data_IF_159332155238
#
_entry.id   IF_159332155238
#
_cell.length_a   1.000
_cell.length_b   1.000
_cell.length_c   1.000
_cell.angle_alpha   90.00
_cell.angle_beta   90.00
_cell.angle_gamma   90.00
#
_symmetry.space_group_name_H-M   'P 1'
#
loop_
_entity.id
_entity.type
_entity.pdbx_description
1 polymer ?
#
# COMPACT_ATOMS: atom_id res chain seq x y z
N UNK A 1 12.55 10.60 -8.64
CA UNK A 1 12.77 9.52 -9.09
C UNK A 1 13.08 8.93 -9.78
N UNK A 2 14.19 9.38 -10.45
CA UNK A 2 14.72 9.01 -11.75
C UNK A 2 16.02 8.69 -11.77
N UNK A 3 17.01 8.70 -10.81
CA UNK A 3 18.44 8.20 -10.18
C UNK A 3 18.72 6.70 -10.64
N UNK A 4 17.53 5.95 -10.03
CA UNK A 4 17.74 4.17 -10.40
C UNK A 4 17.32 3.64 -11.00
N UNK A 5 16.75 4.61 -12.33
CA UNK A 5 16.14 3.75 -13.66
C UNK A 5 17.45 4.15 -14.44
N UNK A 6 18.35 5.32 -14.14
CA UNK A 6 19.34 5.57 -15.09
C UNK A 6 20.44 4.79 -14.89
N UNK A 7 20.65 3.86 -13.12
CA UNK A 7 21.28 3.33 -12.62
C UNK A 7 21.57 1.98 -13.25
N UNK A 8 20.22 1.68 -14.35
CA UNK A 8 20.23 -0.20 -14.41
C UNK A 8 18.91 -0.85 -13.50
N UNK A 9 18.92 -0.67 -11.90
CA UNK A 9 18.57 -1.24 -11.22
C UNK A 9 17.10 -1.92 -10.88
N UNK A 10 17.25 -2.93 -11.11
CA UNK A 10 15.62 -3.18 -11.02
C UNK A 10 14.90 -3.84 -9.56
N UNK A 11 14.15 -3.32 -9.66
CA UNK A 11 12.75 -3.88 -8.24
C UNK A 11 13.02 -5.97 -8.20
N UNK A 12 13.97 -6.32 -7.88
CA UNK A 12 13.99 -7.98 -7.00
C UNK A 12 13.17 -8.08 -5.75
N UNK A 13 12.32 -9.29 -5.58
CA UNK A 13 11.65 -9.86 -4.74
C UNK A 13 13.18 -10.57 -3.73
N UNK A 14 13.35 -10.31 -2.59
CA UNK A 14 13.90 -11.05 -1.40
C UNK A 14 13.02 -11.98 -1.05
N UNK A 15 13.88 -13.11 -1.00
CA UNK A 15 13.33 -14.26 0.25
C UNK A 15 13.19 -13.73 1.85
N UNK A 16 12.79 -14.56 2.66
CA UNK A 16 12.40 -14.24 4.14
C UNK A 16 12.99 -15.10 4.96
N UNK A 17 13.66 -16.04 4.47
CA UNK A 17 14.58 -17.45 4.56
C UNK A 17 15.70 -17.54 4.23
N UNK A 18 16.89 -17.45 5.13
CA UNK A 18 17.96 -17.62 4.38
C UNK A 18 18.81 -18.26 4.89
N UNK A 19 19.81 -19.09 4.62
CA UNK A 19 20.60 -20.14 5.27
C UNK A 19 21.80 -19.40 5.73
N UNK A 20 22.08 -19.55 6.95
CA UNK A 20 22.85 -18.97 8.26
C UNK A 20 23.82 -19.86 7.45
N UNK A 21 25.52 -20.11 7.55
CA UNK A 21 26.76 -20.49 7.32
C UNK A 21 27.16 -20.83 8.95
N UNK A 22 26.85 -19.81 9.98
CA UNK A 22 27.51 -20.04 11.00
C UNK A 22 26.69 -21.36 12.01
N UNK A 23 25.69 -21.26 11.45
CA UNK A 23 25.10 -22.43 12.55
C UNK A 23 23.83 -23.57 11.69
N UNK A 24 24.50 -23.70 10.41
CA UNK A 24 24.04 -24.30 9.24
C UNK A 24 22.80 -24.69 9.29
N UNK A 25 21.65 -23.40 9.71
CA UNK A 25 20.36 -23.76 10.04
C UNK A 25 19.71 -22.27 8.95
N UNK A 26 18.71 -22.64 8.16
CA UNK A 26 17.66 -21.56 7.60
C UNK A 26 16.75 -21.09 8.81
N UNK A 27 17.67 -19.37 8.65
CA UNK A 27 17.19 -18.89 9.58
C UNK A 27 16.45 -17.66 9.19
N UNK A 28 15.60 -16.35 10.01
CA UNK A 28 14.56 -15.71 9.03
C UNK A 28 15.81 -14.60 8.86
N UNK A 29 15.29 -13.50 7.87
CA UNK A 29 16.39 -12.25 7.93
C UNK A 29 15.68 -11.52 8.14
N UNK A 30 14.76 -11.57 8.85
CA UNK A 30 14.53 -10.36 9.72
C UNK A 30 13.41 -10.65 10.83
N UNK A 31 13.40 -9.70 11.93
CA UNK A 31 12.21 -10.83 13.38
C UNK A 31 13.49 -11.58 14.56
N UNK A 32 12.30 -12.55 15.04
CA UNK A 32 13.36 -13.46 15.57
C UNK A 32 13.72 -14.82 14.82
N UNK A 33 15.40 -14.24 15.90
CA UNK A 33 16.03 -15.71 15.02
C UNK A 33 16.27 -15.05 13.89
N UNK A 34 16.98 -14.22 13.45
CA UNK A 34 17.36 -13.89 12.41
C UNK A 34 19.01 -14.10 11.87
N UNK A 35 19.16 -14.30 10.41
CA UNK A 35 20.78 -14.21 10.19
C UNK A 35 21.45 -13.00 10.28
N UNK A 36 22.42 -13.40 10.67
CA UNK A 36 23.49 -12.15 11.59
C UNK A 36 23.11 -11.42 12.47
N UNK A 37 22.33 -12.17 13.27
CA UNK A 37 21.77 -10.71 14.69
C UNK A 37 23.45 -10.79 15.35
N UNK A 38 23.00 -9.57 15.89
CA UNK A 38 24.33 -8.36 16.56
C UNK A 38 24.62 -9.02 17.95
N UNK A 39 23.20 -9.58 18.64
CA UNK A 39 23.06 -10.35 19.81
C UNK A 39 24.14 -11.60 20.30
N UNK A 40 24.13 -12.26 19.40
CA UNK A 40 24.54 -13.89 19.41
C UNK A 40 25.85 -13.92 19.26
N UNK A 41 26.57 -12.86 18.94
CA UNK A 41 28.38 -12.33 18.96
C UNK A 41 28.78 -12.63 20.28
N UNK A 42 29.06 -13.34 20.81
CA UNK A 42 29.65 -12.96 22.51
C UNK A 42 31.11 -12.25 22.43
N UNK A 43 31.71 -12.72 21.13
CA UNK A 43 33.02 -11.96 21.06
C UNK A 43 33.12 -11.43 20.20
N UNK A 44 34.07 -10.14 19.79
CA UNK A 44 34.13 -9.42 18.98
C UNK A 44 36.01 -9.13 18.67
N UNK A 45 36.28 -9.96 17.23
CA UNK A 45 37.57 -9.61 17.27
C UNK A 45 38.10 -7.98 17.07
N UNK A 46 39.44 -7.49 17.47
CA UNK A 46 39.64 -6.60 17.36
C UNK A 46 40.18 -6.47 15.99
N UNK A 47 40.01 -5.22 15.35
CA UNK A 47 41.29 -5.29 14.58
C UNK A 47 42.34 -4.18 14.56
N UNK A 48 43.38 -3.98 13.70
CA UNK A 48 44.78 -3.38 14.16
C UNK A 48 44.35 -1.86 13.92
N UNK A 49 43.34 -1.43 13.64
CA UNK A 49 42.81 0.12 13.51
C UNK A 49 41.58 0.12 14.22
N UNK A 50 41.52 -0.46 15.39
CA UNK A 50 40.46 -0.22 16.33
C UNK A 50 41.38 0.42 17.25
N UNK A 51 40.82 1.71 18.00
CA UNK A 51 41.06 2.48 19.05
C UNK A 51 41.07 2.15 20.58
N UNK A 52 41.84 1.41 20.76
CA UNK A 52 42.33 0.88 22.63
C UNK A 52 41.64 1.79 23.38
N UNK A 53 40.67 1.24 24.14
CA UNK A 53 39.38 1.84 25.06
C UNK A 53 38.16 1.83 24.78
N UNK A 54 37.63 1.78 23.68
CA UNK A 54 36.22 1.55 23.40
C UNK A 54 35.51 0.53 22.68
N UNK A 55 33.89 0.33 23.34
CA UNK A 55 33.54 -0.76 23.37
C UNK A 55 32.91 -1.05 22.00
N UNK A 56 33.56 -1.80 21.18
CA UNK A 56 32.68 -2.98 19.63
C UNK A 56 31.27 -2.69 20.10
N UNK A 57 30.66 -3.62 20.82
CA UNK A 57 29.04 -3.63 20.73
C UNK A 57 28.48 -2.22 21.17
N UNK A 58 29.50 -1.48 21.87
CA UNK A 58 28.51 0.38 21.77
C UNK A 58 28.81 0.94 20.28
N UNK A 59 30.09 0.98 19.86
CA UNK A 59 29.90 1.50 18.38
C UNK A 59 28.88 0.61 17.49
N UNK A 60 28.41 -0.98 17.33
CA UNK A 60 27.94 -1.37 16.17
C UNK A 60 26.08 -0.70 16.75
N UNK A 61 25.97 -0.20 18.24
CA UNK A 61 24.76 -0.09 18.52
C UNK A 61 24.55 1.43 18.27
N UNK A 62 25.54 2.42 17.74
CA UNK A 62 25.46 4.02 17.44
C UNK A 62 25.45 4.10 15.63
N UNK A 63 25.94 3.20 15.36
CA UNK A 63 26.39 2.86 14.16
C UNK A 63 24.98 1.89 13.55
N UNK A 64 24.52 1.31 14.17
CA UNK A 64 22.42 1.18 13.58
C UNK A 64 22.08 2.21 13.81
N UNK A 65 22.15 2.91 15.41
CA UNK A 65 20.88 4.07 15.22
C UNK A 65 21.18 5.06 13.85
N UNK A 66 22.67 5.57 13.69
CA UNK A 66 23.14 6.13 12.81
C UNK A 66 22.34 6.17 11.13
N UNK A 67 21.95 4.67 11.00
CA UNK A 67 21.64 4.33 10.11
C UNK A 67 19.94 4.81 9.90
N UNK A 68 19.88 3.94 10.86
CA UNK A 68 17.61 4.18 11.25
C UNK A 68 17.90 5.44 11.35
N UNK A 69 18.35 6.32 12.08
CA UNK A 69 18.15 7.60 12.19
C UNK A 69 18.53 8.82 10.30
N UNK A 70 19.37 8.33 9.68
CA UNK A 70 19.63 8.55 8.55
C UNK A 70 18.40 7.75 7.32
N UNK A 71 17.96 7.17 7.37
CA UNK A 71 16.62 6.14 6.58
C UNK A 71 15.34 6.63 7.28
N UNK A 72 14.96 7.18 8.55
CA UNK A 72 13.95 8.42 9.35
C UNK A 72 14.47 9.81 8.65
N UNK A 73 15.55 10.61 8.13
CA UNK A 73 15.56 11.75 7.86
C UNK A 73 15.22 11.96 6.07
N UNK A 74 15.75 10.58 5.67
CA UNK A 74 15.49 10.44 4.25
C UNK A 74 14.10 10.27 3.99
N UNK A 75 12.88 9.69 4.72
CA UNK A 75 11.77 9.02 4.80
C UNK A 75 11.00 10.61 4.87
N UNK A 76 11.52 11.44 6.08
CA UNK A 76 10.81 12.62 6.21
C UNK A 76 11.21 13.62 4.96
N UNK A 77 12.40 13.81 4.36
CA UNK A 77 12.69 14.73 3.30
C UNK A 77 11.71 14.02 2.09
N UNK A 78 11.89 12.76 1.66
CA UNK A 78 10.90 12.53 0.65
C UNK A 78 9.16 12.13 0.51
N UNK A 79 9.02 12.59 2.13
CA UNK A 79 7.38 12.64 2.80
C UNK A 79 7.16 14.80 2.19
N UNK A 80 8.37 15.23 3.15
CA UNK A 80 8.12 16.53 2.44
C UNK A 80 8.09 17.31 1.28
N UNK A 81 8.76 16.76 0.19
CA UNK A 81 9.15 16.71 -1.29
C UNK A 81 7.79 16.29 -1.76
N UNK A 82 7.64 15.29 -1.60
CA UNK A 82 5.86 14.66 -1.79
C UNK A 82 4.80 15.40 -1.55
N UNK A 83 4.44 16.12 -0.24
CA UNK A 83 3.73 16.90 0.30
C UNK A 83 3.76 18.65 -0.29
N UNK A 84 5.09 18.67 -0.80
CA UNK A 84 4.72 20.60 -1.87
C UNK A 84 4.20 19.70 -3.10
N UNK A 85 3.68 18.78 -3.46
CA UNK A 85 3.44 18.29 -4.45
C UNK A 85 1.75 17.23 -4.46
N UNK A 86 1.60 17.43 -2.83
CA UNK A 86 0.20 16.47 -2.57
C UNK A 86 -0.94 17.22 -2.69
N UNK A 87 -1.68 17.41 -2.74
CA UNK A 87 -3.35 18.12 -2.33
C UNK A 87 -3.52 18.19 -1.09
N UNK A 88 -3.91 19.45 -0.96
CA UNK A 88 -3.84 20.11 0.44
C UNK A 88 -4.23 19.59 1.71
N UNK A 89 -5.42 18.37 1.10
CA UNK A 89 -5.79 17.32 2.08
C UNK A 89 -5.09 16.62 3.28
N UNK A 90 -3.79 16.49 2.06
CA UNK A 90 -2.86 15.69 2.88
C UNK A 90 -2.06 15.85 3.39
N UNK A 91 -1.63 17.48 3.02
CA UNK A 91 -0.65 18.59 4.19
C UNK A 91 -0.94 18.20 5.63
N UNK A 92 -2.18 18.31 5.98
CA UNK A 92 -3.18 18.69 7.19
C UNK A 92 -2.69 17.66 8.11
N UNK A 93 -3.20 16.13 7.52
CA UNK A 93 -2.93 14.96 8.43
C UNK A 93 -1.33 14.17 8.37
N UNK A 94 -0.23 15.29 8.08
CA UNK A 94 1.09 14.59 8.75
C UNK A 94 1.07 15.17 9.58
N UNK A 95 2.17 14.76 11.08
CA UNK A 95 2.34 15.92 12.05
C UNK A 95 3.77 15.98 11.64
N UNK A 96 4.10 16.87 10.36
CA UNK A 96 5.37 17.53 10.40
C UNK A 96 5.66 18.34 11.23
N UNK A 97 6.46 18.06 12.82
CA UNK A 97 6.97 18.70 13.33
C UNK A 97 7.56 19.65 12.78
N UNK A 98 7.64 20.79 12.74
CA UNK A 98 8.67 21.93 12.96
C UNK A 98 8.81 23.36 11.93
N UNK A 99 7.78 22.71 10.81
CA UNK A 99 8.15 23.89 9.55
C UNK A 99 6.74 24.71 9.80
N UNK A 100 6.69 25.63 10.17
CA UNK A 100 5.90 26.71 9.84
C UNK A 100 5.64 27.20 8.61
N UNK A 101 4.71 26.16 8.16
CA UNK A 101 4.27 26.58 6.27
C UNK A 101 3.25 27.40 6.78
N UNK A 102 3.60 28.83 6.19
CA UNK A 102 2.75 29.99 5.97
C UNK A 102 1.02 29.58 5.73
N UNK A 103 -0.14 29.84 6.64
CA UNK A 103 -1.72 29.52 6.37
C UNK A 103 -1.46 29.84 4.79
N UNK A 104 -1.80 29.29 4.07
CA UNK A 104 -2.06 29.23 2.73
C UNK A 104 -3.67 29.77 2.60
N UNK A 105 -4.16 30.48 2.26
CA UNK A 105 -5.47 30.92 2.13
C UNK A 105 -6.34 29.66 1.30
N UNK A 106 -6.71 28.69 2.18
CA UNK A 106 -7.59 27.46 2.19
C UNK A 106 -8.90 27.72 1.52
N UNK A 107 -8.72 27.46 -0.05
CA UNK A 107 -10.03 27.45 -0.75
C UNK A 107 -11.89 27.19 -0.19
N UNK A 108 -12.53 27.76 -0.18
CA UNK A 108 -14.36 27.08 0.23
C UNK A 108 -14.16 25.72 0.06
N UNK A 109 -13.54 25.15 -1.37
CA UNK A 109 -13.89 23.42 -1.53
C UNK A 109 -12.53 22.72 -0.20
N UNK A 110 -11.35 22.95 -0.24
CA UNK A 110 -10.81 22.12 0.40
C UNK A 110 -11.26 22.34 2.03
N UNK A 111 -11.71 23.58 2.18
CA UNK A 111 -12.30 23.34 3.66
C UNK A 111 -13.48 22.39 3.89
N UNK A 112 -14.45 22.23 3.13
CA UNK A 112 -15.21 21.39 2.83
C UNK A 112 -14.99 19.70 2.58
N UNK A 113 -13.90 19.32 1.80
CA UNK A 113 -13.31 18.65 2.11
C UNK A 113 -12.73 17.72 3.06
N UNK A 114 -11.86 19.01 3.84
CA UNK A 114 -11.00 18.34 5.10
C UNK A 114 -12.13 18.27 6.26
N UNK A 115 -13.36 19.03 6.43
CA UNK A 115 -14.36 18.49 7.62
C UNK A 115 -15.10 17.63 6.99
N UNK A 116 -15.24 17.45 5.61
CA UNK A 116 -15.58 15.46 5.45
C UNK A 116 -15.01 14.10 5.99
N UNK A 117 -13.69 14.84 5.66
CA UNK A 117 -12.68 13.87 6.30
C UNK A 117 -13.14 13.75 7.68
N UNK A 118 -12.85 15.06 8.32
CA UNK A 118 -12.86 14.86 9.61
C UNK A 118 -14.32 14.47 10.47
N UNK A 119 -15.11 14.21 9.74
CA UNK A 119 -16.53 13.88 10.00
C UNK A 119 -16.46 12.32 9.95
N UNK A 120 -15.67 11.87 9.15
CA UNK A 120 -15.69 10.17 8.73
C UNK A 120 -14.52 9.66 9.68
N UNK A 121 -13.95 10.60 9.85
CA UNK A 121 -12.41 9.76 10.76
C UNK A 121 -12.65 9.23 12.07
N UNK A 122 -13.47 9.80 12.81
CA UNK A 122 -13.76 9.00 14.57
C UNK A 122 -14.65 7.49 14.01
N UNK A 123 -13.49 6.59 15.37
CA UNK A 123 -14.40 5.17 14.46
C UNK A 123 -16.16 5.04 14.44
N UNK A 124 -16.22 5.99 15.18
CA UNK A 124 -18.15 6.02 14.84
C UNK A 124 -18.85 6.25 13.54
N UNK A 125 -17.56 6.79 12.40
CA UNK A 125 -18.06 7.27 12.04
C UNK A 125 -18.75 8.94 10.99
N UNK A 126 -18.64 9.73 12.36
CA UNK A 126 -19.38 10.75 12.93
C UNK A 126 -20.99 10.66 13.06
N UNK A 127 -21.19 8.82 13.63
CA UNK A 127 -22.41 8.51 13.61
C UNK A 127 -23.48 9.31 15.01
N UNK A 128 -22.16 9.70 16.32
CA UNK A 128 -22.17 9.76 17.26
C UNK A 128 -21.72 11.24 17.56
N UNK A 129 -21.14 12.22 16.55
CA UNK A 129 -20.34 13.44 16.61
C UNK A 129 -21.69 14.58 16.72
N UNK A 130 -21.88 15.34 17.75
CA UNK A 130 -22.70 16.80 17.37
C UNK A 130 -22.52 17.50 16.02
N UNK A 131 -23.15 17.48 15.01
CA UNK A 131 -23.44 18.59 14.52
C UNK A 131 -24.35 19.58 14.02
N UNK A 132 -23.04 20.65 13.79
CA UNK A 132 -23.60 22.27 13.95
C UNK A 132 -24.58 22.58 12.98
N UNK A 133 -25.59 23.10 13.16
CA UNK A 133 -26.44 23.64 12.20
C UNK A 133 -25.94 24.34 11.24
N UNK A 134 -26.22 24.37 9.42
CA UNK A 134 -25.90 24.51 8.81
C UNK A 134 -24.61 23.93 8.16
N UNK A 135 -24.00 22.63 8.64
CA UNK A 135 -22.76 21.81 7.88
C UNK A 135 -23.25 20.81 6.95
N UNK A 136 -22.49 20.95 5.50
CA UNK A 136 -22.99 20.27 4.54
C UNK A 136 -22.61 19.27 4.60
N UNK A 137 -23.45 17.97 3.91
CA UNK A 137 -23.49 16.42 4.50
C UNK A 137 -22.06 16.09 3.47
N UNK A 138 -21.53 14.97 3.99
CA UNK A 138 -20.20 14.82 3.26
C UNK A 138 -20.66 14.51 2.16
N UNK A 139 -19.83 15.20 1.05
CA UNK A 139 -19.98 14.51 -0.11
C UNK A 139 -19.26 13.96 -0.68
N UNK A 140 -18.92 12.92 -0.10
CA UNK A 140 -17.87 11.60 -0.53
C UNK A 140 -18.24 10.53 0.61
N UNK A 141 -19.73 9.96 0.02
CA UNK A 141 -20.31 8.89 0.32
C UNK A 141 -19.44 8.08 -0.84
N UNK A 142 -18.46 6.71 -0.44
CA UNK A 142 -17.55 6.04 -1.65
C UNK A 142 -18.49 5.77 -2.22
N UNK A 143 -17.71 5.08 -3.42
CA UNK A 143 -18.81 4.34 -4.88
C UNK A 143 -19.04 3.06 -4.37
N UNK A 144 -20.54 3.55 -3.96
CA UNK A 144 -21.46 2.64 -3.63
C UNK A 144 -22.10 1.78 -4.97
N UNK A 145 -22.18 0.06 -5.40
CA UNK A 145 -22.27 -0.37 -6.66
C UNK A 145 -24.05 -0.55 -5.84
N UNK A 146 -24.59 0.02 -6.90
CA UNK A 146 -25.82 0.09 -7.42
C UNK A 146 -26.09 -1.03 -7.31
N UNK A 147 -27.38 -2.02 -6.91
CA UNK A 147 -27.66 -2.99 -7.90
C UNK A 147 -29.07 -2.92 -8.25
N UNK A 148 -29.16 -3.49 -9.63
CA UNK A 148 -31.63 -3.84 -9.73
C UNK A 148 -31.31 -4.78 -8.82
N UNK A 149 -32.70 -4.43 -8.55
CA UNK A 149 -33.84 -5.05 -7.83
C UNK A 149 -33.96 -6.31 -8.13
N UNK A 150 -34.26 -7.62 -7.09
CA UNK A 150 -33.82 -8.76 -7.63
C UNK A 150 -35.65 -9.41 -8.36
N UNK A 151 -36.46 -8.96 -7.70
CA UNK A 151 -37.92 -8.57 -8.40
C UNK A 151 -37.64 -7.46 -9.27
N UNK A 152 -38.07 -7.59 -10.57
CA UNK A 152 -38.13 -6.60 -11.29
C UNK A 152 -39.62 -5.99 -10.77
N UNK A 153 -39.85 -4.62 -11.16
CA UNK A 153 -41.29 -4.17 -11.06
C UNK A 153 -41.80 -3.98 -12.59
N UNK A 154 -42.93 -4.52 -12.99
CA UNK A 154 -43.69 -4.29 -14.03
C UNK A 154 -43.16 -3.54 -15.30
N UNK A 155 -42.24 -3.73 -15.87
CA UNK A 155 -41.35 -3.21 -17.16
C UNK A 155 -40.08 -3.16 -17.35
N UNK A 156 -39.16 -3.53 -15.72
CA UNK A 156 -37.51 -3.43 -15.64
C UNK A 156 -36.87 -4.08 -16.67
N UNK A 157 -37.36 -5.36 -17.25
CA UNK A 157 -36.73 -6.15 -18.05
C UNK A 157 -35.83 -5.90 -19.15
N UNK A 158 -36.79 -4.84 -19.78
CA UNK A 158 -35.48 -4.02 -20.60
C UNK A 158 -34.26 -3.71 -20.53
N UNK A 159 -34.11 -3.15 -18.69
CA UNK A 159 -33.04 -2.14 -18.20
C UNK A 159 -31.79 -3.79 -17.91
N UNK A 160 -32.03 -4.52 -17.39
CA UNK A 160 -31.52 -5.48 -17.49
C UNK A 160 -30.75 -6.02 -19.47
N UNK A 161 -31.47 -6.47 -19.99
CA UNK A 161 -31.41 -6.30 -21.69
C UNK A 161 -30.28 -5.88 -21.79
N UNK A 162 -30.76 -4.11 -21.74
CA UNK A 162 -30.04 -3.00 -22.46
C UNK A 162 -27.99 -2.92 -21.25
N UNK A 163 -28.45 -3.34 -20.09
CA UNK A 163 -27.30 -3.68 -19.29
C UNK A 163 -26.17 -5.04 -20.03
N UNK A 164 -26.96 -6.27 -20.21
CA UNK A 164 -26.58 -7.48 -20.55
C UNK A 164 -25.73 -7.19 -22.24
N UNK A 165 -26.57 -5.96 -22.95
CA UNK A 165 -25.87 -5.32 -24.26
C UNK A 165 -25.24 -4.56 -24.57
N UNK A 166 -24.56 -3.67 -23.32
CA UNK A 166 -23.90 -2.72 -23.06
C UNK A 166 -22.33 -3.73 -22.89
N UNK A 167 -22.39 -4.97 -21.64
CA UNK A 167 -21.42 -5.26 -22.00
C UNK A 167 -21.04 -6.78 -23.27
N UNK A 168 -22.37 -7.07 -23.51
CA UNK A 168 -21.99 -7.96 -25.13
C UNK A 168 -21.18 -6.77 -26.15
N UNK A 169 -21.94 -5.87 -26.37
CA UNK A 169 -21.33 -4.84 -27.35
C UNK A 169 -19.60 -4.32 -26.93
N UNK A 170 -19.40 -3.98 -25.16
CA UNK A 170 -17.66 -4.12 -25.44
C UNK A 170 -17.09 -5.35 -25.73
N UNK A 171 -17.85 -6.74 -25.53
CA UNK A 171 -17.03 -7.56 -25.72
C UNK A 171 -17.01 -7.69 -27.24
N UNK A 172 -17.95 -7.61 -28.36
CA UNK A 172 -17.79 -8.14 -29.84
C UNK A 172 -17.03 -6.75 -30.18
N UNK A 173 -16.60 -5.73 -29.59
CA UNK A 173 -16.03 -4.16 -30.16
C UNK A 173 -14.80 -4.80 -30.59
N UNK A 174 -13.79 -4.62 -31.82
CA UNK A 174 -12.78 -4.92 -32.15
C UNK A 174 -11.52 -4.37 -31.60
N UNK A 175 -11.99 -3.57 -30.44
CA UNK A 175 -10.95 -3.06 -29.45
C UNK A 175 -11.57 -3.88 -27.92
N UNK A 176 -11.81 -4.85 -27.81
CA UNK A 176 -12.24 -5.67 -26.63
C UNK A 176 -10.79 -5.79 -26.24
N UNK A 177 -9.91 -6.57 -26.81
CA UNK A 177 -8.56 -6.74 -26.18
C UNK A 177 -7.85 -5.64 -25.26
N UNK A 178 -8.56 -4.67 -25.53
CA UNK A 178 -7.92 -3.79 -24.40
C UNK A 178 -8.41 -3.61 -23.38
N UNK A 179 -9.83 -4.03 -22.98
CA UNK A 179 -10.02 -3.66 -22.06
C UNK A 179 -10.72 -4.99 -21.22
N UNK A 180 -10.04 -6.27 -21.72
CA UNK A 180 -10.15 -7.60 -21.10
C UNK A 180 -8.20 -7.96 -20.57
N UNK A 181 -8.10 -7.84 -19.83
CA UNK A 181 -6.62 -8.40 -19.21
C UNK A 181 -5.85 -9.89 -19.57
N UNK A 182 -6.06 -9.58 -20.87
CA UNK A 182 -5.64 -11.33 -21.84
C UNK A 182 -4.65 -11.71 -20.52
N UNK A 183 -3.57 -11.22 -20.21
CA UNK A 183 -2.15 -12.08 -18.94
C UNK A 183 -3.20 -12.23 -17.67
N UNK A 184 -4.28 -11.80 -17.18
CA UNK A 184 -4.46 -11.86 -16.04
C UNK A 184 -5.44 -13.17 -16.34
N UNK A 185 -5.86 -13.72 -16.92
CA UNK A 185 -6.64 -14.64 -17.86
C UNK A 185 -6.12 -15.54 -18.10
N UNK A 186 -4.78 -15.45 -18.50
CA UNK A 186 -4.32 -16.48 -18.67
C UNK A 186 -3.58 -17.17 -17.70
N UNK A 187 -2.96 -16.57 -16.76
CA UNK A 187 -2.71 -16.91 -15.25
C UNK A 187 -3.43 -17.66 -14.19
N UNK A 188 -5.12 -17.05 -14.60
CA UNK A 188 -5.93 -17.72 -13.73
C UNK A 188 -6.27 -19.26 -14.66
N UNK A 189 -6.02 -19.35 -16.07
CA UNK A 189 -6.39 -20.47 -16.18
C UNK A 189 -4.90 -21.56 -16.03
N UNK A 190 -4.27 -20.83 -16.12
CA UNK A 190 -2.72 -21.94 -15.81
C UNK A 190 -2.83 -22.00 -14.03
N UNK A 191 -3.10 -21.65 -13.22
CA UNK A 191 -3.46 -21.83 -11.92
C UNK A 191 -4.29 -22.39 -11.72
N UNK A 192 -5.53 -22.51 -12.53
CA UNK A 192 -6.68 -23.71 -12.45
C UNK A 192 -6.36 -24.87 -12.89
N UNK A 193 -5.54 -24.87 -14.13
CA UNK A 193 -5.00 -26.36 -14.58
C UNK A 193 -3.68 -26.81 -13.96
N UNK A 194 -2.78 -26.16 -13.24
CA UNK A 194 -1.98 -26.83 -12.33
C UNK A 194 -2.56 -27.38 -11.02
N UNK A 195 -3.94 -26.80 -10.43
CA UNK A 195 -4.46 -27.23 -9.01
C UNK A 195 -5.35 -28.28 -9.80
N UNK A 196 -6.01 -28.29 -10.75
CA UNK A 196 -6.68 -29.66 -11.42
C UNK A 196 -5.74 -30.59 -11.63
N UNK A 197 -4.33 -30.64 -12.03
CA UNK A 197 -3.30 -31.50 -12.12
C UNK A 197 -2.71 -32.03 -10.47
N UNK A 198 -2.81 -30.82 -9.78
CA UNK A 198 -2.25 -31.87 -8.34
C UNK A 198 -3.13 -32.07 -7.48
N UNK A 199 -4.62 -32.48 -7.87
CA UNK A 199 -5.83 -33.38 -7.23
C UNK A 199 -6.51 -32.01 -5.55
N UNK A 200 -5.69 -30.96 -5.92
CA UNK A 200 -5.91 -30.03 -4.93
C UNK A 200 -7.91 -29.49 -4.64
N UNK A 201 -8.79 -30.40 -4.08
CA UNK A 201 -9.62 -29.53 -3.75
C UNK A 201 -9.72 -28.30 -3.16
N UNK A 202 -10.86 -27.55 -3.93
CA UNK A 202 -11.11 -25.84 -3.35
C UNK A 202 -11.89 -26.32 -1.78
N UNK A 203 -11.60 -27.04 -1.38
CA UNK A 203 -12.18 -27.52 0.08
C UNK A 203 -11.83 -26.57 0.87
N UNK A 204 -12.21 -25.04 1.66
CA UNK A 204 -11.85 -24.72 2.43
C UNK A 204 -10.18 -23.48 2.98
N UNK A 205 -10.18 -22.76 1.83
CA UNK A 205 -9.37 -21.21 1.95
C UNK A 205 -10.73 -20.37 2.85
N UNK A 206 -10.17 -20.22 4.01
CA UNK A 206 -11.12 -19.00 4.68
C UNK A 206 -10.49 -18.10 4.05
N UNK A 207 -11.57 -16.91 3.54
CA UNK A 207 -11.33 -15.71 3.25
C UNK A 207 -10.60 -14.53 3.75
N UNK A 208 -9.45 -14.97 2.62
CA UNK A 208 -8.21 -13.39 3.06
C UNK A 208 -8.96 -12.30 2.80
N UNK A 209 -9.02 -11.30 3.89
CA UNK A 209 -9.75 -9.88 4.03
C UNK A 209 -9.32 -9.30 2.49
N UNK A 210 -10.28 -8.37 2.07
CA UNK A 210 -10.42 -7.73 0.66
C UNK A 210 -9.54 -6.52 0.90
N UNK A 211 -9.34 -5.68 1.79
CA UNK A 211 -9.13 -4.77 2.27
C UNK A 211 -7.74 -4.49 1.95
N UNK A 212 -6.64 -4.80 1.00
CA UNK A 212 -5.58 -4.92 0.21
C UNK A 212 -5.55 -4.63 -1.00
N UNK A 213 -5.98 -3.24 -1.54
CA UNK A 213 -6.21 -2.49 -2.66
C UNK A 213 -4.69 -3.08 -3.21
N UNK A 214 -4.05 -3.60 -4.12
CA UNK A 214 -3.17 -3.05 -5.23
C UNK A 214 -3.43 -2.07 -5.90
N UNK A 215 -1.77 -1.15 -5.93
CA UNK A 215 -1.91 -0.29 -6.34
C UNK A 215 -1.32 0.10 -7.99
N UNK A 216 -2.48 0.44 -8.48
CA UNK A 216 -2.47 0.67 -10.27
C UNK A 216 -1.49 1.43 -10.54
N UNK A 217 -0.63 0.21 -11.41
CA UNK A 217 0.69 1.33 -12.41
C UNK A 217 -0.45 2.30 -13.51
N UNK A 218 0.13 3.07 -13.41
CA UNK A 218 -0.02 4.27 -14.65
C UNK A 218 0.96 3.81 -15.83
N UNK A 219 0.51 3.60 -15.95
CA UNK A 219 1.55 3.71 -18.00
C UNK A 219 1.00 5.69 -18.40
N UNK A 220 2.35 6.05 -18.53
CA UNK A 220 2.35 7.38 -19.53
C UNK A 220 1.94 6.77 -20.41
N UNK A 221 1.52 7.79 -21.87
CA UNK A 221 1.35 8.15 -22.87
C UNK A 221 2.87 8.45 -23.59
#
# INVERSE_FOLDING_TARGET
MLNWLKKGIQKRKKDKIVYDETTDQFKRRHGYDRVNDDNDIPIIEAKATDEPGEDPFAKRLDDKKKRVGKQEKNRLQNLAAKAGALPSHVQLALPISGTKTQPQKIGKEALGDVAGLAATSTASGGKFDKKVPGEKPPKKQGKHHKYLPVVPRYGVVDEEKEQTNKVLSKLLSKHSHEILNVGKAINIYNDKKEKKKSGRSDKLKAKKDITKKKPYANKAK
#
